data_IF_331868254737
#
_entry.id   IF_331868254737
#
_cell.length_a   1.000
_cell.length_b   1.000
_cell.length_c   1.000
_cell.angle_alpha   90.00
_cell.angle_beta   90.00
_cell.angle_gamma   90.00
#
_symmetry.space_group_name_H-M   'P 1'
#
loop_
_entity.id
_entity.type
_entity.pdbx_description
1 polymer ?
#
# COMPACT_ATOMS: atom_id res chain seq x y z
N UNK A 1 -13.93 -2.58 7.79
CA UNK A 1 -12.90 -1.62 7.85
C UNK A 1 -11.68 -0.79 6.97
N UNK A 2 -11.07 -1.93 6.68
CA UNK A 2 -10.11 -1.32 5.26
C UNK A 2 -10.61 -0.62 3.99
N UNK A 3 -11.95 -1.38 3.82
CA UNK A 3 -12.24 -0.92 2.36
C UNK A 3 -12.84 0.81 3.00
N UNK A 4 -13.90 0.71 4.09
CA UNK A 4 -14.21 1.82 4.55
C UNK A 4 -13.74 3.13 4.87
N UNK A 5 -12.10 2.74 5.05
CA UNK A 5 -11.29 3.55 5.66
C UNK A 5 -10.58 3.95 4.33
N UNK A 6 -10.34 2.93 3.34
CA UNK A 6 -10.39 3.65 1.99
C UNK A 6 -10.69 4.61 1.02
N UNK A 7 -12.33 4.17 1.42
CA UNK A 7 -13.13 5.25 0.39
C UNK A 7 -13.57 6.40 1.60
N UNK A 8 -12.81 6.11 3.20
CA UNK A 8 -13.11 7.84 3.89
C UNK A 8 -11.69 8.85 3.54
N UNK A 9 -10.38 8.04 2.97
CA UNK A 9 -9.42 8.68 2.59
C UNK A 9 -9.54 9.19 1.30
N UNK A 10 -10.02 8.34 0.48
CA UNK A 10 -10.63 8.81 -1.22
C UNK A 10 -11.41 10.17 -1.08
N UNK A 11 -12.20 10.18 -0.39
CA UNK A 11 -13.20 11.16 -0.20
C UNK A 11 -12.84 12.54 0.42
N UNK A 12 -11.35 12.64 1.36
CA UNK A 12 -10.60 13.46 1.72
C UNK A 12 -10.90 13.64 3.34
N UNK A 13 -11.71 12.42 3.95
CA UNK A 13 -12.12 12.33 5.16
C UNK A 13 -11.14 11.66 6.27
N UNK A 14 -10.25 12.20 5.93
CA UNK A 14 -8.65 11.56 6.35
C UNK A 14 -8.32 11.08 7.44
N UNK A 15 -8.98 12.07 8.51
CA UNK A 15 -9.04 11.70 10.18
C UNK A 15 -10.05 10.60 10.07
N UNK A 16 -11.35 10.98 9.95
CA UNK A 16 -11.88 9.60 9.76
C UNK A 16 -11.12 8.28 9.58
N UNK A 17 -10.81 8.34 8.47
CA UNK A 17 -9.80 7.22 7.58
C UNK A 17 -8.59 6.93 8.67
N UNK A 18 -8.08 7.26 9.38
CA UNK A 18 -6.63 7.54 10.21
C UNK A 18 -7.76 6.75 11.52
N UNK A 19 -8.93 7.27 11.94
CA UNK A 19 -9.67 5.93 12.81
C UNK A 19 -9.73 4.78 12.66
N UNK A 20 -10.53 4.78 11.65
CA UNK A 20 -11.00 3.58 10.82
C UNK A 20 -10.07 2.53 10.67
N UNK A 21 -8.62 3.04 10.06
CA UNK A 21 -7.49 1.98 10.32
C UNK A 21 -7.26 1.73 11.50
N UNK A 22 -6.81 2.94 12.23
CA UNK A 22 -6.23 2.18 14.00
C UNK A 22 -7.22 1.39 14.67
N UNK A 23 -8.48 1.56 14.55
CA UNK A 23 -9.59 0.40 14.74
C UNK A 23 -9.27 -1.11 14.05
N UNK A 24 -9.01 -1.02 12.78
CA UNK A 24 -8.52 -2.35 11.70
C UNK A 24 -7.12 -2.68 12.71
N UNK A 25 -6.17 -1.93 12.65
CA UNK A 25 -4.82 -2.59 12.79
C UNK A 25 -4.97 -3.10 14.63
N UNK A 26 -5.69 -2.25 15.28
CA UNK A 26 -6.16 -3.12 17.02
C UNK A 26 -6.64 -4.34 16.65
N UNK A 27 -7.66 -4.37 16.01
CA UNK A 27 -8.28 -5.88 15.64
C UNK A 27 -7.72 -6.56 15.09
N UNK A 28 -6.55 -6.40 14.23
CA UNK A 28 -5.83 -7.56 13.14
C UNK A 28 -4.31 -7.92 14.24
N UNK A 29 -4.19 -7.12 15.29
CA UNK A 29 -2.86 -7.45 15.88
C UNK A 29 -1.90 -9.07 15.90
N UNK A 30 -3.08 -10.04 15.68
CA UNK A 30 -2.54 -11.02 15.75
C UNK A 30 -2.83 -12.02 14.21
N UNK A 31 -3.04 -11.39 13.09
CA UNK A 31 -2.65 -11.69 11.88
C UNK A 31 -2.30 -11.19 11.71
N UNK A 32 -0.75 -11.71 10.86
CA UNK A 32 0.31 -10.61 10.60
C UNK A 32 0.12 -10.15 9.39
N UNK A 33 -0.34 -10.92 8.17
CA UNK A 33 -0.94 -10.04 7.00
C UNK A 33 -2.03 -9.09 6.91
N UNK A 34 -2.74 -9.01 7.85
CA UNK A 34 -3.85 -8.18 7.90
C UNK A 34 -3.10 -6.96 8.93
N UNK A 35 -2.47 -7.07 9.75
CA UNK A 35 -1.83 -6.26 10.83
C UNK A 35 -1.14 -5.34 9.87
N UNK A 36 -0.22 -5.84 8.65
CA UNK A 36 0.97 -5.19 8.17
C UNK A 36 -0.17 -4.09 7.01
N UNK A 37 -1.52 -5.11 6.49
CA UNK A 37 -1.91 -4.34 5.53
C UNK A 37 -2.48 -3.02 6.30
N UNK A 38 -3.64 -2.90 7.31
CA UNK A 38 -3.91 -2.12 8.01
C UNK A 38 -2.99 -1.09 8.24
N UNK A 39 -1.91 -1.15 9.46
CA UNK A 39 -0.49 -0.39 9.27
C UNK A 39 -0.17 0.54 8.26
N UNK A 40 -0.19 -0.31 6.75
CA UNK A 40 0.31 0.77 5.47
C UNK A 40 -0.88 1.78 5.43
N UNK A 41 -2.22 1.57 5.49
CA UNK A 41 -3.02 2.36 5.23
C UNK A 41 -3.16 3.06 6.26
N UNK A 42 -3.05 2.98 7.30
CA UNK A 42 -2.97 3.94 8.24
C UNK A 42 -1.49 5.18 8.09
N UNK A 43 -0.47 4.81 7.67
CA UNK A 43 0.48 5.12 6.88
C UNK A 43 0.00 6.24 6.35
N UNK A 44 -0.64 6.09 5.17
CA UNK A 44 -1.61 6.92 4.26
C UNK A 44 -2.29 7.93 4.39
N UNK A 45 -3.38 7.44 5.94
CA UNK A 45 -4.08 8.42 6.25
C UNK A 45 -3.27 9.64 7.34
N UNK A 46 -2.21 9.07 7.71
CA UNK A 46 -1.38 10.11 8.54
C UNK A 46 -0.60 11.01 7.67
N UNK A 47 -0.11 10.39 6.35
CA UNK A 47 0.39 11.38 5.15
C UNK A 47 -0.41 12.41 4.96
N UNK A 48 -1.73 11.99 4.68
CA UNK A 48 -2.93 12.68 4.24
C UNK A 48 -3.03 14.15 5.22
N UNK A 49 -2.70 13.77 6.44
CA UNK A 49 -2.86 14.68 7.50
C UNK A 49 -1.73 15.52 8.00
N UNK A 50 -0.43 15.43 7.27
CA UNK A 50 1.03 15.95 6.92
C UNK A 50 1.21 15.47 8.54
N UNK A 51 0.99 14.26 8.72
CA UNK A 51 1.72 13.36 10.26
C UNK A 51 2.73 13.02 9.69
N UNK A 52 4.02 13.44 9.33
CA UNK A 52 5.40 12.80 8.93
C UNK A 52 5.99 11.98 10.09
N UNK A 53 5.80 12.20 11.15
CA UNK A 53 6.13 11.36 12.30
C UNK A 53 5.75 9.80 12.22
N UNK A 54 4.83 9.87 12.27
CA UNK A 54 3.50 8.44 12.47
C UNK A 54 4.00 8.32 11.01
N UNK A 55 3.22 8.66 10.32
CA UNK A 55 3.52 8.48 8.78
C UNK A 55 4.78 7.66 8.13
N UNK A 56 5.96 7.93 8.66
CA UNK A 56 7.17 7.22 8.20
C UNK A 56 7.26 6.11 9.01
N UNK A 57 6.95 6.42 10.38
CA UNK A 57 7.37 5.12 11.07
C UNK A 57 6.58 3.97 10.99
N UNK A 58 5.23 4.20 10.51
CA UNK A 58 4.32 3.46 10.21
C UNK A 58 4.52 2.29 8.91
N UNK A 59 5.18 3.18 7.91
CA UNK A 59 5.46 2.85 6.55
C UNK A 59 7.15 2.15 6.79
N UNK A 60 7.71 2.70 7.67
CA UNK A 60 8.91 2.10 7.76
C UNK A 60 8.75 0.31 8.76
N UNK A 61 8.25 0.56 9.44
CA UNK A 61 7.60 -0.98 10.43
C UNK A 61 7.33 -2.04 9.03
N UNK A 62 5.96 -1.54 8.22
CA UNK A 62 5.93 -2.24 7.21
C UNK A 62 7.19 -2.69 6.04
N UNK A 63 7.88 -2.05 6.10
CA UNK A 63 8.52 -1.76 4.99
C UNK A 63 9.68 -2.91 5.04
N UNK A 64 9.94 -2.73 6.68
CA UNK A 64 11.00 -3.91 7.42
C UNK A 64 10.60 -5.33 7.13
N UNK A 65 9.46 -5.19 7.66
CA UNK A 65 8.56 -6.48 7.04
C UNK A 65 8.52 -7.17 6.21
N UNK A 66 8.45 -6.32 5.08
CA UNK A 66 7.97 -7.17 3.80
C UNK A 66 9.18 -6.78 2.73
N UNK A 67 9.73 -6.25 2.49
CA UNK A 67 10.89 -6.19 1.53
C UNK A 67 12.22 -7.16 1.61
N UNK A 68 12.34 -7.91 2.97
CA UNK A 68 13.23 -9.58 2.63
C UNK A 68 12.31 -10.22 2.00
N UNK A 69 10.86 -10.62 2.11
CA UNK A 69 10.46 -12.26 0.93
C UNK A 69 9.17 -11.47 -0.01
N UNK A 70 9.59 -10.14 -0.26
CA UNK A 70 8.14 -9.21 -1.70
C UNK A 70 7.04 -9.39 -0.72
N UNK A 71 6.73 -9.43 0.13
CA UNK A 71 5.20 -9.76 0.74
C UNK A 71 4.86 -10.61 0.46
N UNK A 72 5.70 -11.62 0.31
CA UNK A 72 5.20 -13.47 0.44
C UNK A 72 3.93 -13.40 1.35
N UNK A 73 2.42 -14.46 1.04
CA UNK A 73 1.55 -14.04 2.08
C UNK A 73 0.78 -12.89 2.13
N UNK A 74 0.95 -11.97 2.21
CA UNK A 74 0.28 -10.45 1.78
C UNK A 74 -0.96 -10.59 1.37
N UNK A 75 -2.47 -10.68 1.62
CA UNK A 75 -3.84 -10.60 1.05
C UNK A 75 -3.56 -9.59 -0.41
N UNK A 76 -2.57 -8.60 -0.06
CA UNK A 76 -2.52 -7.05 -1.00
C UNK A 76 -1.28 -6.79 -1.05
N UNK A 77 0.03 -7.48 -1.72
CA UNK A 77 0.96 -6.65 -1.32
C UNK A 77 1.36 -5.59 -2.17
N UNK A 78 0.66 -5.61 -3.32
CA UNK A 78 1.21 -4.07 -4.09
C UNK A 78 0.41 -2.57 -3.46
N UNK A 79 -0.31 -3.04 -2.93
CA UNK A 79 -1.00 -2.21 -2.62
C UNK A 79 -0.50 -1.35 -0.97
N UNK A 80 0.22 -2.16 -0.63
CA UNK A 80 0.46 -2.61 0.51
C UNK A 80 1.95 -2.01 0.70
N UNK A 81 2.75 -1.91 -0.52
CA UNK A 81 4.02 -2.04 -1.07
C UNK A 81 3.81 -0.39 -1.73
N UNK A 82 2.72 0.07 -2.39
CA UNK A 82 2.44 1.18 -3.26
C UNK A 82 2.37 2.20 -1.91
N UNK A 83 1.49 2.28 -0.82
CA UNK A 83 1.41 2.50 0.10
C UNK A 83 2.94 3.50 1.18
N UNK A 84 3.87 1.92 1.04
CA UNK A 84 4.84 2.33 1.41
C UNK A 84 5.60 3.51 0.72
N UNK A 85 5.58 2.75 -0.20
CA UNK A 85 6.38 4.53 -1.38
C UNK A 85 5.28 5.53 -1.68
N UNK A 86 4.09 5.77 -1.11
CA UNK A 86 3.57 6.93 -1.19
C UNK A 86 4.27 7.80 0.16
N UNK A 87 4.20 7.42 1.12
CA UNK A 87 5.13 7.88 2.17
C UNK A 87 6.31 8.13 2.20
N UNK A 88 7.08 7.36 1.78
CA UNK A 88 8.70 7.43 1.72
C UNK A 88 8.74 8.45 0.80
N UNK A 89 8.05 8.48 -0.64
CA UNK A 89 8.36 9.33 -1.73
C UNK A 89 7.98 10.99 -1.59
N UNK A 90 6.87 10.98 -0.45
CA UNK A 90 6.41 12.10 0.07
C UNK A 90 7.22 12.99 0.65
N UNK A 91 8.35 12.60 1.26
CA UNK A 91 9.13 12.69 2.40
C UNK A 91 10.96 12.66 1.53
N UNK A 92 10.76 12.75 0.92
CA UNK A 92 12.29 12.47 0.05
C UNK A 92 13.26 11.31 0.57
N UNK A 93 12.39 10.93 1.10
CA UNK A 93 13.49 9.07 2.02
C UNK A 93 13.42 8.11 0.65
N UNK A 94 15.31 7.96 0.82
CA UNK A 94 15.28 7.22 0.02
C UNK A 94 15.19 6.10 -0.60
N UNK A 95 14.15 5.19 0.30
CA UNK A 95 13.52 3.86 0.21
C UNK A 95 12.23 4.01 -0.70
N UNK A 96 11.91 5.35 -1.19
CA UNK A 96 10.48 5.09 -2.03
C UNK A 96 11.23 5.06 -3.12
N UNK A 97 12.17 4.57 -4.08
CA UNK A 97 12.55 3.86 -5.45
C UNK A 97 12.53 2.33 -5.14
N UNK A 98 13.01 2.03 -4.05
CA UNK A 98 13.33 0.50 -3.79
C UNK A 98 11.94 0.36 -3.87
N UNK A 99 10.77 0.46 -2.95
CA UNK A 99 9.13 0.46 -3.05
C UNK A 99 8.49 0.17 -3.84
N UNK A 100 8.53 1.53 -5.08
CA UNK A 100 8.19 1.64 -5.94
C UNK A 100 8.55 0.04 -7.23
N UNK A 101 10.04 0.18 -7.23
CA UNK A 101 10.55 -0.93 -7.89
C UNK A 101 9.92 -2.62 -7.44
N UNK A 102 9.84 -2.56 -5.84
CA UNK A 102 9.15 -3.96 -5.03
C UNK A 102 7.75 -3.83 -5.87
N UNK A 103 6.93 -2.94 -5.76
CA UNK A 103 5.88 -2.96 -6.34
C UNK A 103 5.18 -3.28 -7.81
N UNK A 104 6.11 -2.36 -8.70
CA UNK A 104 5.83 -2.91 -10.48
C UNK A 104 6.20 -4.35 -10.20
N UNK A 105 7.76 -4.96 -10.24
CA UNK A 105 7.75 -6.18 -10.48
C UNK A 105 6.87 -7.06 -9.78
N UNK A 106 6.39 -7.47 -8.39
CA UNK A 106 4.83 -8.21 -8.29
C UNK A 106 4.29 -7.52 -9.05
N UNK A 107 3.53 -6.59 -9.53
CA UNK A 107 2.60 -6.59 -10.49
C UNK A 107 2.71 -7.04 -11.76
N UNK A 108 3.95 -6.63 -12.25
CA UNK A 108 4.35 -7.39 -13.53
C UNK A 108 4.31 -8.84 -13.61
N UNK A 109 4.91 -9.94 -12.51
CA UNK A 109 5.25 -11.25 -12.07
C UNK A 109 3.75 -11.59 -12.08
N UNK A 110 3.15 -10.61 -11.45
CA UNK A 110 1.19 -11.66 -11.29
C UNK A 110 0.73 -11.35 -12.56
N UNK A 111 0.72 -10.07 -13.79
CA UNK A 111 0.21 -10.14 -14.66
C UNK A 111 0.87 -11.07 -16.09
N UNK A 112 1.90 -11.41 -15.54
CA UNK A 112 2.23 -12.16 -16.61
C UNK A 112 2.22 -13.79 -16.41
N UNK A 113 1.44 -14.04 -15.11
CA UNK A 113 0.92 -15.19 -14.64
C UNK A 113 -0.47 -15.46 -15.27
N UNK A 114 -1.06 -13.96 -15.53
CA UNK A 114 -2.65 -14.15 -16.79
C UNK A 114 -2.83 -14.62 -17.86
N UNK A 115 -2.94 -15.63 -17.84
CA UNK A 115 -3.27 -15.88 -19.54
C UNK A 115 -3.72 -15.51 -20.47
N UNK A 116 -5.35 -15.12 -20.05
CA UNK A 116 -6.16 -14.16 -20.59
C UNK A 116 -5.40 -12.74 -21.18
N UNK A 117 -5.55 -12.31 -22.16
CA UNK A 117 -4.76 -10.59 -22.17
C UNK A 117 -5.73 -10.05 -22.19
N UNK A 118 -7.24 -10.28 -21.86
CA UNK A 118 -8.41 -9.41 -21.73
C UNK A 118 -8.31 -9.59 -19.68
N UNK A 119 -8.14 -10.00 -19.09
CA UNK A 119 -8.33 -10.71 -18.00
C UNK A 119 -6.72 -9.26 -17.38
N UNK A 120 -5.58 -9.81 -18.17
CA UNK A 120 -4.25 -9.39 -17.57
C UNK A 120 -4.48 -7.72 -17.83
N UNK A 121 -5.04 -7.25 -18.84
CA UNK A 121 -5.37 -5.48 -18.93
C UNK A 121 -6.02 -5.27 -18.13
N UNK A 122 -7.23 -5.70 -17.71
CA UNK A 122 -7.59 -5.08 -17.12
C UNK A 122 -7.58 -5.26 -15.47
N UNK A 123 -6.89 -6.09 -15.46
CA UNK A 123 -5.59 -6.48 -14.08
C UNK A 123 -4.70 -5.01 -14.30
N UNK A 124 -4.15 -4.85 -14.97
CA UNK A 124 -3.42 -3.85 -15.60
C UNK A 124 -3.79 -2.53 -14.95
N UNK A 125 -5.21 -2.19 -15.79
CA UNK A 125 -5.82 -0.73 -16.31
C UNK A 125 -6.96 -0.36 -14.61
N UNK A 126 -8.13 -1.82 -14.60
CA UNK A 126 -8.67 -1.23 -13.69
C UNK A 126 -8.66 -1.33 -12.26
N UNK A 127 -7.35 -2.16 -11.67
CA UNK A 127 -6.97 -1.61 -10.45
C UNK A 127 -6.57 -0.26 -10.39
N UNK A 128 -6.85 0.53 -9.27
CA UNK A 128 -6.40 1.87 -8.72
C UNK A 128 -4.72 1.97 -8.59
N UNK A 129 -4.58 0.68 -7.69
CA UNK A 129 -3.28 0.80 -7.57
C UNK A 129 -1.75 0.49 -9.01
N UNK A 130 -2.75 -0.51 -9.53
CA UNK A 130 -1.78 -0.93 -10.78
C UNK A 130 -1.68 0.58 -11.82
N UNK A 131 -2.71 0.90 -12.05
CA UNK A 131 -2.88 2.26 -12.77
C UNK A 131 -2.32 3.01 -12.45
N UNK A 132 -1.94 3.67 -11.00
CA UNK A 132 -0.95 4.63 -10.58
C UNK A 132 0.34 4.28 -10.61
N UNK A 133 0.69 2.78 -11.20
CA UNK A 133 1.91 2.19 -10.61
C UNK A 133 2.52 2.34 -12.37
N UNK A 134 2.03 2.14 -13.22
CA UNK A 134 1.83 2.16 -15.03
C UNK A 134 2.20 3.36 -15.37
N UNK A 135 1.63 4.55 -14.47
CA UNK A 135 1.44 6.10 -14.76
C UNK A 135 3.09 6.60 -14.30
N UNK A 136 3.85 6.03 -13.36
CA UNK A 136 4.90 5.85 -12.48
C UNK A 136 5.77 5.37 -13.51
N UNK A 137 5.91 4.35 -14.32
CA UNK A 137 7.16 4.38 -15.29
C UNK A 137 7.33 4.91 -16.60
N UNK A 138 8.80 4.63 -16.99
CA UNK A 138 8.91 5.87 -18.14
C UNK A 138 8.47 5.44 -19.32
#
# INVERSE_FOLDING_TARGET
LLDWGSFLLATGRSTEAKANFSEALALNQNLDHLRLTSQAKLAQACLALDDSAEALQLANDVWRAIEPDRGQGLPFPIDTMFACYTVFQAYDDERATAALHLAVTVMQRTADEIEDPEMRQSFLTNVPVNQALQALLP
#
